data_IF_305021111497
#
_entry.id   IF_305021111497
#
_cell.length_a   1.000
_cell.length_b   1.000
_cell.length_c   1.000
_cell.angle_alpha   90.00
_cell.angle_beta   90.00
_cell.angle_gamma   90.00
#
_symmetry.space_group_name_H-M   'P 1'
#
loop_
_entity.id
_entity.type
_entity.pdbx_description
1 polymer ?
#
# COMPACT_ATOMS: atom_id res chain seq x y z
N UNK A 1 -10.85 3.02 28.65
CA UNK A 1 -9.80 3.82 29.19
C UNK A 1 -8.64 3.07 28.17
N UNK A 2 -8.45 2.03 27.96
CA UNK A 2 -7.25 1.82 27.24
C UNK A 2 -7.05 1.66 26.04
N UNK A 3 -8.47 2.01 25.14
CA UNK A 3 -8.46 2.29 24.01
C UNK A 3 -7.37 3.19 22.83
N UNK A 4 -7.94 4.50 24.12
CA UNK A 4 -7.30 6.17 23.41
C UNK A 4 -5.74 5.83 23.63
N UNK A 5 -5.19 5.09 24.52
CA UNK A 5 -4.12 4.99 24.38
C UNK A 5 -3.34 4.26 23.49
N UNK A 6 -3.95 3.10 23.38
CA UNK A 6 -3.96 2.01 21.81
C UNK A 6 -3.58 3.07 20.62
N UNK A 7 -4.74 3.72 20.25
CA UNK A 7 -5.16 4.68 19.65
C UNK A 7 -4.44 5.54 19.03
N UNK A 8 -3.68 6.40 20.15
CA UNK A 8 -2.86 7.42 20.21
C UNK A 8 -1.21 6.74 19.52
N UNK A 9 -0.82 5.91 20.08
CA UNK A 9 0.18 4.72 19.56
C UNK A 9 0.04 4.77 17.91
N UNK A 10 -1.15 3.85 17.88
CA UNK A 10 -0.92 3.80 16.06
C UNK A 10 -0.77 5.30 15.43
N UNK A 11 -1.57 6.40 15.84
CA UNK A 11 -1.30 7.38 15.35
C UNK A 11 0.19 8.04 15.17
N UNK A 12 0.86 8.07 16.44
CA UNK A 12 1.92 8.03 16.38
C UNK A 12 3.23 7.40 15.66
N UNK A 13 2.65 6.03 15.88
CA UNK A 13 3.56 5.10 15.05
C UNK A 13 3.79 5.58 13.57
N UNK A 14 2.67 5.47 12.69
CA UNK A 14 2.38 5.87 11.40
C UNK A 14 3.09 7.31 11.35
N UNK A 15 2.51 7.98 11.87
CA UNK A 15 3.50 9.52 11.41
C UNK A 15 5.02 9.54 11.42
N UNK A 16 5.57 8.53 12.58
CA UNK A 16 6.70 8.44 12.89
C UNK A 16 7.17 8.12 11.81
N UNK A 17 6.54 6.51 10.77
CA UNK A 17 6.82 6.04 9.72
C UNK A 17 6.80 6.92 8.42
N UNK A 18 6.40 7.90 8.14
CA UNK A 18 5.90 8.41 6.86
C UNK A 18 7.04 10.00 7.16
N UNK A 19 6.86 10.41 8.50
CA UNK A 19 8.17 11.58 8.71
C UNK A 19 9.87 10.94 8.58
N UNK A 20 9.66 9.35 8.68
CA UNK A 20 11.17 8.65 8.61
C UNK A 20 11.33 8.44 6.99
N UNK A 21 10.24 7.69 6.61
CA UNK A 21 10.72 8.28 4.94
C UNK A 21 10.90 9.81 4.14
N UNK A 22 10.34 10.92 4.96
CA UNK A 22 10.50 12.24 4.53
C UNK A 22 11.91 12.62 4.82
N UNK A 23 12.53 12.16 5.70
CA UNK A 23 13.76 12.61 6.37
C UNK A 23 15.17 11.71 5.65
N UNK A 24 14.77 10.46 5.53
CA UNK A 24 15.42 8.99 4.78
C UNK A 24 15.56 9.61 3.10
N UNK A 25 14.65 10.26 2.60
CA UNK A 25 14.78 10.58 1.47
C UNK A 25 15.35 11.64 0.99
N UNK A 26 15.63 12.88 2.15
CA UNK A 26 16.75 13.76 1.96
C UNK A 26 18.20 13.22 1.89
N UNK A 27 18.48 12.09 2.50
CA UNK A 27 19.65 11.89 3.00
C UNK A 27 20.44 10.32 2.10
N UNK A 28 19.28 9.37 1.94
CA UNK A 28 19.42 8.38 0.84
C UNK A 28 18.45 7.90 0.08
N UNK A 29 18.09 8.18 -0.75
CA UNK A 29 16.96 7.63 -1.56
C UNK A 29 16.13 6.12 -1.74
N UNK A 30 17.52 5.41 -1.94
CA UNK A 30 17.63 4.25 -1.85
C UNK A 30 17.24 3.54 -0.41
N UNK A 31 17.11 4.14 0.59
CA UNK A 31 17.08 3.65 2.03
C UNK A 31 15.78 4.13 2.05
N UNK A 32 15.19 5.45 1.50
CA UNK A 32 13.91 5.54 1.60
C UNK A 32 12.32 4.98 1.00
N UNK A 33 13.12 4.39 -0.18
CA UNK A 33 12.48 3.54 -1.27
C UNK A 33 12.26 2.31 -0.33
N UNK A 34 13.42 1.60 -0.14
CA UNK A 34 13.15 0.35 1.01
C UNK A 34 12.28 0.44 2.13
N UNK A 35 12.00 1.79 2.67
CA UNK A 35 11.27 1.80 3.96
C UNK A 35 9.79 2.07 3.49
N UNK A 36 9.75 2.77 2.59
CA UNK A 36 8.47 2.76 1.94
C UNK A 36 7.69 2.03 1.00
N UNK A 37 8.35 0.62 0.68
CA UNK A 37 7.92 -0.30 0.46
C UNK A 37 7.56 -1.35 1.36
N UNK A 38 8.04 -1.06 2.59
CA UNK A 38 7.70 -2.43 3.69
C UNK A 38 6.12 -2.19 3.54
N UNK A 39 5.32 -3.24 3.43
CA UNK A 39 4.08 -3.52 3.55
C UNK A 39 3.70 -3.34 5.41
N UNK A 40 3.89 -2.12 6.05
CA UNK A 40 3.58 -1.53 7.04
C UNK A 40 1.91 -1.96 7.59
N UNK A 41 1.32 -1.23 6.65
CA UNK A 41 -0.25 -1.21 7.12
C UNK A 41 -0.67 -2.41 7.08
N UNK A 42 0.03 -3.35 5.90
CA UNK A 42 -0.65 -5.00 6.07
C UNK A 42 -0.05 -5.81 7.04
N UNK A 43 0.94 -5.48 7.79
CA UNK A 43 1.29 -6.15 8.74
C UNK A 43 1.00 -6.02 9.70
N UNK A 44 0.56 -4.24 10.64
CA UNK A 44 -0.16 -3.88 11.18
C UNK A 44 -1.71 -4.44 11.40
N UNK A 45 -2.65 -4.44 10.44
CA UNK A 45 -3.52 -4.89 10.13
C UNK A 45 -3.85 -6.53 10.83
N UNK A 46 -2.84 -7.69 9.79
CA UNK A 46 -2.76 -8.82 10.03
C UNK A 46 -2.33 -8.91 11.80
N UNK A 47 -1.76 -8.41 12.58
CA UNK A 47 -1.69 -8.14 13.69
C UNK A 47 -2.64 -7.95 14.55
N UNK A 48 -3.72 -6.67 14.26
CA UNK A 48 -4.97 -6.29 14.90
C UNK A 48 -6.05 -7.60 14.79
N UNK A 49 -6.19 -8.27 13.40
CA UNK A 49 -7.02 -9.32 12.76
C UNK A 49 -6.79 -10.48 13.53
N UNK A 50 -5.50 -11.08 14.21
CA UNK A 50 -5.09 -11.83 14.99
C UNK A 50 -5.37 -11.36 16.44
N UNK A 51 -5.41 -10.32 17.06
CA UNK A 51 -5.71 -9.83 18.57
C UNK A 51 -7.16 -9.97 18.44
N UNK A 52 -7.84 -9.86 17.30
CA UNK A 52 -9.67 -9.45 17.30
C UNK A 52 -9.91 -10.87 16.72
N UNK A 53 -9.21 -11.86 16.95
CA UNK A 53 -9.68 -13.20 17.06
C UNK A 53 -9.90 -13.61 15.40
N UNK A 54 -9.76 -13.11 14.86
CA UNK A 54 -9.62 -13.54 13.21
C UNK A 54 -8.81 -15.30 13.10
N UNK A 55 -9.15 -15.91 12.17
CA UNK A 55 -9.09 -16.64 12.16
C UNK A 55 -7.77 -17.22 11.39
N UNK A 56 -6.97 -18.58 11.58
CA UNK A 56 -5.92 -18.33 10.38
C UNK A 56 -6.01 -18.56 8.97
N UNK A 57 -7.79 -18.96 8.68
CA UNK A 57 -8.32 -18.71 7.18
C UNK A 57 -8.13 -17.24 6.65
N UNK A 58 -8.64 -16.30 7.25
CA UNK A 58 -9.26 -14.91 7.56
C UNK A 58 -7.64 -14.45 7.16
N UNK A 59 -6.87 -14.86 7.68
CA UNK A 59 -5.22 -14.11 7.74
C UNK A 59 -4.93 -14.51 6.72
N UNK A 60 -4.80 -16.00 6.20
CA UNK A 60 -4.09 -16.62 5.02
C UNK A 60 -4.53 -15.60 3.72
N UNK A 61 -6.13 -15.69 3.73
CA UNK A 61 -6.82 -15.07 2.81
C UNK A 61 -6.39 -13.46 2.38
N UNK A 62 -6.44 -12.31 3.42
CA UNK A 62 -6.21 -11.30 3.56
C UNK A 62 -4.70 -11.04 3.12
N UNK A 63 -3.86 -11.87 3.36
CA UNK A 63 -2.28 -11.64 2.95
C UNK A 63 -2.52 -11.89 1.30
N UNK A 64 -2.86 -13.51 0.88
CA UNK A 64 -3.24 -13.66 -0.40
C UNK A 64 -3.56 -12.12 -1.29
N UNK A 65 -5.06 -11.86 -0.72
CA UNK A 65 -5.38 -11.01 -1.60
C UNK A 65 -4.72 -9.87 -1.67
N UNK A 66 -3.80 -9.45 -0.90
CA UNK A 66 -2.51 -8.08 -0.46
C UNK A 66 -1.47 -8.51 -1.73
N UNK A 67 -1.01 -9.58 -2.21
CA UNK A 67 -0.57 -9.62 -3.21
C UNK A 67 -0.86 -9.57 -4.81
N UNK A 68 -2.02 -9.71 -4.61
CA UNK A 68 -2.42 -9.48 -6.23
C UNK A 68 -2.95 -7.74 -6.20
N UNK A 69 -3.42 -7.14 -4.86
CA UNK A 69 -3.69 -6.20 -5.22
C UNK A 69 -2.56 -5.18 -4.73
N UNK A 70 -0.99 -5.73 -4.55
CA UNK A 70 0.06 -4.51 -4.72
C UNK A 70 0.31 -4.28 -6.10
N UNK A 71 0.47 -5.53 -7.03
CA UNK A 71 0.56 -5.33 -8.20
C UNK A 71 -0.26 -4.31 -9.29
N UNK A 72 -1.06 -3.95 -9.07
CA UNK A 72 -1.76 -2.80 -9.56
C UNK A 72 -1.45 -1.06 -9.18
N UNK A 73 -0.82 -1.48 -7.60
CA UNK A 73 -0.35 0.01 -6.73
C UNK A 73 0.90 0.17 -7.71
N UNK A 74 1.80 -0.75 -8.10
CA UNK A 74 3.02 -0.67 -8.63
C UNK A 74 2.75 0.02 -9.71
N UNK A 75 1.41 0.39 -10.73
CA UNK A 75 1.30 1.09 -12.09
C UNK A 75 1.52 2.57 -11.69
N UNK A 76 1.35 3.36 -10.48
CA UNK A 76 1.68 4.20 -10.09
C UNK A 76 3.28 4.66 -10.26
N UNK A 77 4.13 3.72 -9.75
CA UNK A 77 5.67 4.41 -9.95
C UNK A 77 6.26 3.78 -11.34
N UNK A 78 5.12 2.90 -12.02
CA UNK A 78 5.57 2.77 -13.40
C UNK A 78 4.92 4.42 -14.70
N UNK A 79 3.95 4.69 -14.27
CA UNK A 79 3.50 5.76 -14.89
C UNK A 79 3.72 7.15 -14.71
N UNK A 80 3.65 7.36 -13.50
CA UNK A 80 3.97 8.75 -13.28
C UNK A 80 5.71 9.05 -13.55
N UNK A 81 6.59 8.53 -12.72
CA UNK A 81 7.77 8.69 -13.87
C UNK A 81 7.68 9.06 -15.01
N UNK A 82 7.18 8.02 -15.96
CA UNK A 82 7.20 8.04 -17.27
C UNK A 82 6.67 9.23 -18.03
N UNK A 83 5.37 9.95 -17.23
CA UNK A 83 4.89 10.68 -17.52
C UNK A 83 5.97 12.27 -17.69
N UNK A 84 6.31 11.99 -16.36
CA UNK A 84 7.50 12.93 -15.90
C UNK A 84 8.59 13.31 -17.10
N UNK A 85 8.84 11.81 -17.50
CA UNK A 85 10.19 12.22 -18.37
C UNK A 85 9.88 12.05 -19.98
N UNK A 86 8.66 12.02 -19.85
CA UNK A 86 7.95 12.83 -20.73
C UNK A 86 7.39 14.43 -21.10
N UNK A 87 7.74 15.32 -20.57
CA UNK A 87 7.71 16.84 -19.75
C UNK A 87 6.27 17.07 -18.91
N UNK A 88 5.83 16.30 -18.65
CA UNK A 88 4.83 16.57 -18.05
C UNK A 88 4.94 17.31 -16.49
N UNK A 89 4.05 17.88 -15.99
CA UNK A 89 4.43 18.86 -14.62
C UNK A 89 3.68 17.68 -12.86
N UNK A 90 4.57 17.91 -12.28
CA UNK A 90 4.07 16.71 -11.21
C UNK A 90 2.74 16.60 -11.13
N UNK A 91 1.86 17.82 -10.86
CA UNK A 91 0.78 16.78 -9.97
C UNK A 91 -0.04 16.49 -11.37
N UNK A 92 -0.37 16.92 -12.50
CA UNK A 92 -0.47 15.95 -13.79
C UNK A 92 0.12 14.56 -14.08
N UNK A 93 1.21 14.27 -13.82
CA UNK A 93 1.60 13.42 -13.62
C UNK A 93 1.36 11.78 -12.76
N UNK A 94 1.39 12.67 -11.65
CA UNK A 94 0.71 11.77 -10.58
C UNK A 94 -1.00 11.42 -10.39
N UNK A 95 -1.54 12.48 -11.47
CA UNK A 95 -2.80 12.00 -11.39
C UNK A 95 -3.25 11.11 -12.51
N UNK A 96 -2.01 11.15 -13.20
CA UNK A 96 -1.89 10.25 -14.58
C UNK A 96 -1.53 8.64 -13.91
N UNK A 97 -0.68 8.77 -12.66
CA UNK A 97 -0.08 7.49 -12.38
C UNK A 97 -1.46 6.86 -11.34
N UNK A 98 -2.20 7.82 -10.16
CA UNK A 98 -2.89 6.99 -10.12
C UNK A 98 -4.59 6.93 -10.79
N UNK A 99 -4.83 7.78 -11.69
CA UNK A 99 -5.74 6.85 -12.28
C UNK A 99 -5.34 5.77 -12.57
N UNK A 100 -4.35 5.07 -13.00
CA UNK A 100 -3.58 4.19 -13.93
C UNK A 100 -3.82 3.31 -13.03
N UNK A 101 -3.51 3.41 -11.71
CA UNK A 101 -3.78 2.31 -10.56
C UNK A 101 -4.98 2.13 -9.96
N UNK A 102 -6.11 3.17 -10.27
CA UNK A 102 -7.71 2.86 -9.74
C UNK A 102 -7.50 2.10 -11.02
N UNK A 103 -7.50 2.18 -12.32
CA UNK A 103 -8.00 1.32 -13.67
C UNK A 103 -7.58 -0.49 -13.19
N UNK A 104 -6.03 -0.18 -13.21
CA UNK A 104 -5.49 -1.42 -12.64
C UNK A 104 -6.31 -2.38 -11.56
N UNK A 105 -6.93 -1.67 -10.52
CA UNK A 105 -7.37 -2.26 -9.23
C UNK A 105 -8.77 -2.68 -9.56
N UNK A 106 -9.63 -1.93 -10.88
CA UNK A 106 -10.93 -3.10 -10.97
C UNK A 106 -10.63 -3.84 -11.91
N UNK A 107 -9.25 -3.74 -12.82
CA UNK A 107 -9.03 -4.90 -13.56
C UNK A 107 -8.95 -6.15 -12.87
N UNK A 108 -7.77 -5.93 -12.13
CA UNK A 108 -8.02 -7.01 -11.01
C UNK A 108 -8.41 -7.57 -10.03
N UNK A 109 -9.38 -6.91 -9.80
CA UNK A 109 -10.45 -7.24 -9.11
C UNK A 109 -11.75 -8.01 -9.74
N UNK A 110 -11.30 -7.60 -11.10
CA UNK A 110 -12.23 -8.58 -12.12
C UNK A 110 -11.78 -9.84 -12.26
N UNK A 111 -10.77 -9.83 -12.53
CA UNK A 111 -9.34 -11.26 -12.53
C UNK A 111 -9.92 -12.21 -11.72
N UNK A 112 -9.56 -11.85 -10.91
CA UNK A 112 -9.43 -12.65 -9.45
C UNK A 112 -10.95 -12.75 -8.82
N UNK A 113 -12.06 -12.50 -9.25
CA UNK A 113 -13.61 -13.09 -8.94
C UNK A 113 -14.10 -14.00 -10.41
N UNK A 114 -13.53 -13.81 -11.55
CA UNK A 114 -13.07 -14.99 -12.60
C UNK A 114 -12.75 -15.89 -12.60
N UNK A 115 -11.31 -15.96 -11.74
CA UNK A 115 -10.47 -17.15 -11.21
C UNK A 115 -11.10 -17.93 -10.07
N UNK A 116 -11.73 -17.03 -9.15
CA UNK A 116 -12.34 -17.92 -8.25
C UNK A 116 -13.70 -18.65 -8.33
N UNK A 117 -14.68 -17.96 -9.29
CA UNK A 117 -15.60 -17.93 -10.04
C UNK A 117 -15.98 -19.73 -10.83
N UNK A 118 -14.94 -19.58 -10.66
CA UNK A 118 -14.28 -21.06 -11.80
C UNK A 118 -13.65 -22.69 -10.83
N UNK A 119 -13.40 -22.30 -9.79
CA UNK A 119 -12.62 -23.33 -8.74
C UNK A 119 -13.87 -23.34 -7.84
#
# INVERSE_FOLDING_TARGET
>A
MSSLIFDTFKILLTALVIFAVAQLSQRDTLLAAVLASIPLVSVLAMMWMNQDGATSEEIIMFSRDIVWLVLPSLLLFIVMPELIERGWNFYPALGGGLCATVIGYFLMIELMKRFQSIS
#
